data_IF_174828810171
#
_entry.id   IF_174828810171
#
_cell.length_a   1.000
_cell.length_b   1.000
_cell.length_c   1.000
_cell.angle_alpha   90.00
_cell.angle_beta   90.00
_cell.angle_gamma   90.00
#
_symmetry.space_group_name_H-M   'P 1'
#
loop_
_entity.id
_entity.type
_entity.pdbx_description
1 polymer ?
#
# COMPACT_ATOMS: atom_id res chain seq x y z
N UNK A 1 -31.37 7.47 -8.46
CA UNK A 1 -30.26 6.94 -9.51
C UNK A 1 -29.07 8.53 -10.11
N UNK A 2 -28.43 8.55 -9.31
CA UNK A 2 -27.25 9.54 -10.01
C UNK A 2 -27.40 8.85 -11.84
N UNK A 3 -26.87 9.91 -12.45
CA UNK A 3 -26.58 9.61 -13.76
C UNK A 3 -25.38 8.94 -13.88
N UNK A 4 -24.96 7.77 -14.53
CA UNK A 4 -23.86 7.35 -14.51
C UNK A 4 -23.06 8.06 -15.48
N UNK A 5 -21.79 8.74 -14.66
CA UNK A 5 -20.33 9.48 -15.47
C UNK A 5 -20.18 9.04 -17.00
N UNK A 6 -19.81 9.81 -17.47
CA UNK A 6 -18.96 9.30 -19.04
C UNK A 6 -17.82 8.42 -18.54
N UNK A 7 -17.71 7.30 -19.24
CA UNK A 7 -16.19 6.54 -19.48
C UNK A 7 -15.16 7.30 -19.32
N UNK A 8 -15.38 8.32 -20.48
CA UNK A 8 -14.16 8.93 -20.49
C UNK A 8 -13.84 10.29 -19.04
N UNK A 9 -14.80 10.35 -18.37
CA UNK A 9 -14.67 11.55 -17.08
C UNK A 9 -13.71 10.35 -16.13
N UNK A 10 -14.54 9.07 -16.25
CA UNK A 10 -13.84 8.43 -14.94
C UNK A 10 -12.32 8.20 -15.48
N UNK A 11 -12.11 7.47 -16.86
CA UNK A 11 -10.59 7.29 -17.32
C UNK A 11 -10.06 8.18 -17.06
N UNK A 12 -10.54 9.64 -17.05
CA UNK A 12 -9.47 11.16 -16.52
C UNK A 12 -9.23 11.00 -15.42
N UNK A 13 -10.72 10.84 -14.51
CA UNK A 13 -10.30 10.63 -12.81
C UNK A 13 -9.63 10.09 -12.26
N UNK A 14 -9.55 8.41 -12.98
CA UNK A 14 -7.92 7.30 -12.56
C UNK A 14 -7.30 8.30 -12.88
N UNK A 15 -6.87 8.85 -13.90
CA UNK A 15 -5.71 8.71 -14.55
C UNK A 15 -5.08 10.29 -13.60
N UNK A 16 -5.82 10.76 -12.87
CA UNK A 16 -5.36 12.30 -11.61
C UNK A 16 -4.97 11.23 -10.40
N UNK A 17 -5.52 10.02 -10.17
CA UNK A 17 -4.80 9.18 -8.60
C UNK A 17 -3.28 9.13 -8.63
N UNK A 18 -2.47 8.90 -9.61
CA UNK A 18 -1.29 9.00 -10.28
C UNK A 18 -0.35 10.08 -9.00
N UNK A 19 -1.09 11.27 -8.20
CA UNK A 19 -0.28 11.77 -7.33
C UNK A 19 0.32 11.39 -5.99
N UNK A 20 1.07 11.73 -5.61
CA UNK A 20 1.88 11.05 -4.07
C UNK A 20 1.23 11.21 -2.81
N UNK A 21 0.50 12.12 -2.90
CA UNK A 21 -0.11 13.29 -2.01
C UNK A 21 -1.31 11.93 -0.91
N UNK A 22 -2.04 11.23 -1.91
CA UNK A 22 -3.13 10.42 -1.06
C UNK A 22 -2.40 9.27 -0.53
N UNK A 23 -2.67 8.88 0.84
CA UNK A 23 -2.63 7.65 1.87
C UNK A 23 -2.84 6.70 1.05
N UNK A 24 -2.59 5.31 0.68
CA UNK A 24 -2.74 4.01 0.37
C UNK A 24 -4.69 3.93 0.92
N UNK A 25 -5.15 4.04 2.24
CA UNK A 25 -6.30 3.81 1.45
C UNK A 25 -7.04 4.62 1.41
N UNK A 26 -6.93 6.30 1.24
CA UNK A 26 -8.01 6.86 0.46
C UNK A 26 -7.63 6.76 -1.19
N UNK A 27 -6.35 6.51 -1.69
CA UNK A 27 -6.05 5.73 -2.82
C UNK A 27 -7.23 4.53 -3.64
N UNK A 28 -7.44 3.39 -2.36
CA UNK A 28 -8.21 2.75 -2.60
C UNK A 28 -9.83 2.74 -2.60
N UNK A 29 -10.11 3.83 -1.80
CA UNK A 29 -11.35 4.50 -1.21
C UNK A 29 -11.79 5.34 -2.64
N UNK A 30 -10.77 5.89 -3.28
CA UNK A 30 -10.99 6.84 -4.55
C UNK A 30 -11.02 5.71 -5.80
N UNK A 31 -10.33 4.89 -5.96
CA UNK A 31 -10.53 3.74 -6.96
C UNK A 31 -11.64 2.93 -6.97
N UNK A 32 -12.39 2.78 -5.77
CA UNK A 32 -13.47 2.00 -5.19
C UNK A 32 -14.48 3.01 -5.89
N UNK A 33 -14.41 4.09 -5.85
CA UNK A 33 -15.81 4.92 -5.39
C UNK A 33 -16.09 5.28 -7.62
N UNK A 34 -14.64 5.62 -7.71
CA UNK A 34 -14.78 5.86 -9.45
C UNK A 34 -15.46 4.54 -10.26
N UNK A 35 -14.70 3.37 -9.88
CA UNK A 35 -15.53 2.37 -10.42
C UNK A 35 -16.90 2.30 -9.72
N UNK A 36 -17.45 2.17 -8.71
CA UNK A 36 -18.99 2.33 -8.33
C UNK A 36 -19.29 2.38 -9.83
N UNK A 37 -19.34 4.42 -9.56
CA UNK A 37 -19.77 5.01 -10.26
C UNK A 37 -20.24 5.21 -11.74
N UNK A 38 -18.49 4.42 -12.39
CA UNK A 38 -18.44 4.72 -13.99
C UNK A 38 -18.90 3.27 -14.25
N UNK A 39 -19.07 2.31 -13.09
CA UNK A 39 -20.09 1.04 -13.98
C UNK A 39 -21.46 1.10 -13.32
N UNK A 40 -21.58 2.16 -12.87
CA UNK A 40 -23.07 1.98 -12.14
C UNK A 40 -23.65 0.66 -11.16
N UNK A 41 -22.52 0.30 -10.31
CA UNK A 41 -22.65 -0.82 -9.44
C UNK A 41 -23.06 -0.42 -8.24
N UNK A 42 -23.73 -0.95 -7.30
CA UNK A 42 -24.33 -0.65 -6.32
C UNK A 42 -23.66 -0.84 -4.64
N UNK A 43 -22.42 -1.84 -4.89
CA UNK A 43 -21.25 -2.17 -3.91
C UNK A 43 -19.95 -2.52 -4.96
N UNK A 44 -18.67 -2.14 -4.46
CA UNK A 44 -17.56 -2.27 -5.46
C UNK A 44 -16.70 -2.39 -3.82
N UNK A 45 -15.33 -3.57 -3.86
CA UNK A 45 -14.37 -3.80 -3.24
C UNK A 45 -13.31 -3.66 -3.60
N UNK A 46 -12.07 -2.88 -3.22
CA UNK A 46 -10.81 -3.31 -3.51
C UNK A 46 -9.82 -3.71 -2.46
N UNK A 47 -9.08 -4.59 -3.14
CA UNK A 47 -8.19 -5.01 -2.11
C UNK A 47 -6.77 -5.41 -2.51
N UNK A 48 -5.46 -5.19 -1.97
CA UNK A 48 -4.04 -5.09 -2.44
C UNK A 48 -3.61 -6.17 -1.47
N UNK A 49 -3.08 -7.39 -2.18
CA UNK A 49 -1.91 -8.32 -1.74
C UNK A 49 -0.59 -8.42 -1.70
N UNK A 50 0.28 -7.76 -0.75
CA UNK A 50 1.76 -7.92 -1.20
C UNK A 50 2.17 -9.34 -0.88
N UNK A 51 1.86 -10.01 -0.56
CA UNK A 51 1.84 -11.71 -0.59
C UNK A 51 1.53 -12.83 -1.24
N UNK A 52 0.40 -11.67 -2.01
CA UNK A 52 -0.20 -13.12 -2.40
C UNK A 52 -1.56 -13.58 -1.76
N UNK A 53 -2.37 -14.04 -2.41
CA UNK A 53 -3.95 -14.49 -1.76
C UNK A 53 -3.85 -15.61 -0.75
N UNK A 54 -2.64 -16.04 -0.23
CA UNK A 54 -2.48 -17.02 0.92
C UNK A 54 -2.13 -16.52 2.41
N UNK A 55 -2.00 -14.93 2.23
CA UNK A 55 -1.76 -13.48 3.10
C UNK A 55 -3.28 -13.39 3.11
N UNK A 56 -3.32 -12.40 4.19
CA UNK A 56 -4.69 -11.50 4.21
C UNK A 56 -3.81 -10.56 3.37
N UNK A 57 -5.61 -9.63 2.78
CA UNK A 57 -4.98 -7.92 2.31
C UNK A 57 -4.28 -7.11 3.03
N UNK A 58 -3.16 -6.42 2.62
CA UNK A 58 -2.41 -5.55 3.47
C UNK A 58 -3.32 -4.21 3.06
N UNK A 59 -4.13 -4.14 2.36
CA UNK A 59 -5.61 -3.10 2.50
C UNK A 59 -6.33 -3.57 1.88
N UNK A 60 -7.87 -3.10 2.17
CA UNK A 60 -8.86 -3.48 1.65
C UNK A 60 -9.81 -1.88 2.24
N UNK A 61 -10.82 -2.11 0.80
CA UNK A 61 -11.88 -1.71 1.16
C UNK A 61 -13.18 -1.35 0.71
N UNK A 62 -14.27 -1.72 0.98
CA UNK A 62 -15.42 -1.99 0.63
C UNK A 62 -16.30 -0.81 0.61
N UNK A 63 -17.09 -0.59 -0.60
CA UNK A 63 -17.99 0.46 -0.73
C UNK A 63 -19.65 0.27 -1.37
N UNK A 64 -20.12 0.68 -0.43
CA UNK A 64 -21.81 0.20 -1.09
C UNK A 64 -23.32 1.25 0.15
N UNK A 65 -24.00 1.22 -0.22
CA UNK A 65 -25.19 1.43 1.11
C UNK A 65 -24.66 1.20 2.18
N UNK A 66 -23.92 0.15 2.68
CA UNK A 66 -23.91 0.39 4.29
C UNK A 66 -23.09 1.27 4.67
N UNK A 67 -23.70 1.48 6.30
CA UNK A 67 -22.98 2.15 7.28
C UNK A 67 -21.45 1.88 7.35
N UNK A 68 -20.71 2.63 7.46
CA UNK A 68 -18.89 2.66 7.30
C UNK A 68 -18.28 1.28 8.36
N UNK A 69 -18.97 1.22 9.46
CA UNK A 69 -18.77 0.33 10.56
C UNK A 69 -19.71 -1.03 10.39
N UNK A 70 -20.15 -1.35 9.19
CA UNK A 70 -21.32 -2.50 8.78
C UNK A 70 -20.15 -2.64 7.60
N UNK A 71 -19.88 -1.71 6.53
CA UNK A 71 -18.77 -2.31 5.27
C UNK A 71 -17.41 -2.78 6.34
N UNK A 72 -16.71 -2.19 7.41
CA UNK A 72 -15.75 -2.84 7.94
C UNK A 72 -15.52 -4.03 8.87
N UNK A 73 -17.09 -5.04 8.76
CA UNK A 73 -17.56 -5.82 9.25
C UNK A 73 -17.57 -6.96 8.18
N UNK A 74 -17.58 -6.45 6.50
CA UNK A 74 -17.13 -7.46 5.29
C UNK A 74 -15.79 -7.80 5.54
N UNK A 75 -15.94 -9.25 6.12
CA UNK A 75 -14.51 -9.44 5.86
C UNK A 75 -14.59 -10.02 4.49
N UNK A 76 -12.88 -10.03 4.26
CA UNK A 76 -12.09 -10.70 2.68
C UNK A 76 -12.45 -12.17 2.72
N UNK A 77 -13.26 -12.54 1.61
CA UNK A 77 -13.27 -13.77 1.74
C UNK A 77 -12.07 -14.65 1.68
N UNK A 78 -11.93 -15.71 1.65
CA UNK A 78 -11.25 -16.53 2.25
C UNK A 78 -10.38 -17.05 0.55
N UNK A 79 -9.33 -15.71 0.12
CA UNK A 79 -8.99 -16.23 -0.84
C UNK A 79 -8.11 -16.92 -1.55
N UNK A 80 -7.64 -18.29 -1.13
CA UNK A 80 -7.34 -19.23 -1.64
C UNK A 80 -7.89 -19.62 -2.37
N UNK A 81 -8.54 -19.29 -2.83
CA UNK A 81 -9.77 -20.19 -3.96
C UNK A 81 -9.41 -19.42 -5.48
N UNK A 82 -8.75 -17.93 -4.90
CA UNK A 82 -8.92 -17.31 -6.21
C UNK A 82 -7.35 -17.68 -6.54
N UNK A 83 -6.49 -18.30 -6.64
CA UNK A 83 -4.84 -18.87 -6.27
C UNK A 83 -5.38 -19.06 -7.92
N UNK A 84 -6.34 -20.01 -8.39
CA UNK A 84 -6.65 -20.04 -9.88
C UNK A 84 -7.24 -19.64 -10.83
N UNK A 85 -7.53 -18.14 -10.75
CA UNK A 85 -8.13 -17.33 -11.27
C UNK A 85 -7.06 -16.45 -11.95
N UNK A 86 -7.81 -16.70 -13.20
CA UNK A 86 -6.82 -16.18 -14.69
C UNK A 86 -6.78 -14.60 -14.24
N UNK A 87 -5.48 -14.39 -14.12
CA UNK A 87 -4.92 -12.48 -13.73
C UNK A 87 -5.32 -11.79 -15.38
N UNK A 88 -6.00 -10.74 -14.99
CA UNK A 88 -6.72 -9.99 -15.89
C UNK A 88 -7.82 -10.07 -16.84
N UNK A 89 -8.39 -11.34 -16.10
CA UNK A 89 -9.94 -11.38 -16.83
C UNK A 89 -10.95 -11.37 -15.94
N UNK A 90 -12.02 -11.20 -16.35
CA UNK A 90 -13.49 -11.01 -15.66
C UNK A 90 -13.91 -12.01 -15.07
N UNK A 91 -14.18 -12.36 -13.89
CA UNK A 91 -14.71 -13.72 -13.41
C UNK A 91 -15.65 -13.48 -12.58
N UNK A 92 -16.73 -13.91 -12.55
CA UNK A 92 -18.19 -13.93 -12.13
C UNK A 92 -17.91 -14.92 -11.03
N UNK A 93 -18.28 -14.38 -9.20
CA UNK A 93 -17.49 -15.00 -8.09
C UNK A 93 -18.40 -16.32 -8.46
N UNK A 94 -19.94 -17.11 -8.77
CA UNK A 94 -19.92 -18.32 -8.67
C UNK A 94 -19.63 -18.85 -9.57
N UNK A 95 -18.53 -18.61 -10.39
CA UNK A 95 -17.29 -19.53 -11.41
C UNK A 95 -16.40 -19.73 -10.53
N UNK A 96 -15.69 -19.39 -9.95
CA UNK A 96 -14.92 -19.01 -9.13
C UNK A 96 -14.37 -20.26 -7.44
N UNK A 97 -16.06 -19.64 -7.08
CA UNK A 97 -16.05 -20.28 -5.51
C UNK A 97 -17.91 -20.91 -5.35
N UNK A 98 -18.02 -22.04 -4.47
CA UNK A 98 -18.68 -22.59 -4.03
C UNK A 98 -19.19 -21.44 -2.38
N UNK A 99 -18.32 -20.42 -2.18
CA UNK A 99 -18.84 -19.65 -1.09
C UNK A 99 -20.22 -18.98 -1.62
N UNK A 100 -21.45 -19.09 -1.01
CA UNK A 100 -21.94 -18.19 -0.68
C UNK A 100 -21.95 -16.67 0.43
N UNK A 101 -22.13 -15.93 0.10
CA UNK A 101 -22.07 -14.34 1.16
C UNK A 101 -22.84 -13.82 1.42
N UNK A 102 -23.68 -14.63 2.38
CA UNK A 102 -24.77 -15.11 3.00
C UNK A 102 -25.19 -13.49 3.78
N UNK A 103 -23.63 -13.08 3.86
CA UNK A 103 -23.70 -11.56 4.67
C UNK A 103 -24.01 -10.08 3.61
N UNK A 104 -25.13 -9.71 4.23
CA UNK A 104 -25.14 -7.93 3.34
C UNK A 104 -25.83 -8.22 2.08
N UNK A 105 -26.76 -8.83 1.80
CA UNK A 105 -27.66 -9.12 0.36
C UNK A 105 -26.98 -9.18 -0.94
N UNK A 106 -25.52 -9.37 -0.34
CA UNK A 106 -25.43 -9.52 -1.91
C UNK A 106 -25.67 -10.50 -3.00
N UNK A 107 -25.89 -10.61 -4.22
CA UNK A 107 -26.47 -11.38 -4.35
C UNK A 107 -25.86 -11.88 -6.24
N UNK A 108 -25.50 -11.23 -6.56
CA UNK A 108 -24.36 -11.74 -8.13
C UNK A 108 -23.09 -10.70 -7.88
N UNK A 109 -21.75 -10.91 -8.13
CA UNK A 109 -20.81 -10.34 -7.52
C UNK A 109 -20.06 -10.44 -8.79
N UNK A 110 -19.03 -9.86 -9.54
CA UNK A 110 -17.37 -10.26 -10.30
C UNK A 110 -16.74 -9.12 -9.85
N UNK A 111 -15.60 -10.32 -10.68
CA UNK A 111 -14.10 -9.58 -10.26
C UNK A 111 -13.16 -9.78 -10.93
N UNK A 112 -12.07 -8.82 -11.15
CA UNK A 112 -10.86 -8.84 -11.72
C UNK A 112 -9.49 -8.89 -10.43
N UNK A 113 -8.22 -10.16 -11.24
CA UNK A 113 -7.32 -9.90 -10.08
C UNK A 113 -6.27 -9.13 -11.45
N UNK A 114 -5.66 -8.22 -10.71
CA UNK A 114 -4.44 -8.23 -12.01
C UNK A 114 -2.80 -8.21 -10.66
N UNK A 115 -2.04 -8.46 -11.57
CA UNK A 115 -0.73 -8.52 -10.86
C UNK A 115 0.25 -7.47 -11.16
N UNK A 116 1.15 -7.18 -10.44
CA UNK A 116 2.12 -6.45 -11.12
C UNK A 116 3.73 -7.09 -10.97
N UNK A 117 4.57 -6.52 -11.56
CA UNK A 117 5.79 -6.93 -11.82
C UNK A 117 6.17 -8.15 -10.25
N UNK A 118 5.99 -6.70 -9.40
CA UNK A 118 7.08 -7.52 -8.27
C UNK A 118 5.71 -8.45 -7.10
N UNK A 119 5.03 -8.88 -8.11
CA UNK A 119 4.08 -9.92 -7.44
C UNK A 119 2.93 -9.12 -6.50
N UNK A 120 3.00 -8.51 -6.74
CA UNK A 120 1.68 -7.47 -5.58
C UNK A 120 0.12 -7.79 -6.46
N UNK A 121 -0.82 -8.48 -5.73
CA UNK A 121 -2.03 -8.36 -6.14
C UNK A 121 -3.12 -7.52 -6.22
N UNK A 122 -3.68 -6.86 -7.07
CA UNK A 122 -4.76 -6.06 -7.07
C UNK A 122 -6.01 -6.80 -7.03
N UNK A 123 -7.12 -7.05 -6.07
CA UNK A 123 -8.32 -7.79 -6.46
C UNK A 123 -9.49 -6.04 -6.50
N UNK A 124 -10.04 -6.62 -7.88
CA UNK A 124 -11.10 -5.24 -7.70
C UNK A 124 -12.55 -6.16 -7.98
N UNK A 125 -13.56 -5.60 -7.24
CA UNK A 125 -14.59 -6.59 -7.41
C UNK A 125 -16.13 -5.36 -7.45
N UNK A 126 -17.28 -5.70 -7.86
CA UNK A 126 -18.50 -5.62 -8.34
C UNK A 126 -19.23 -6.09 -7.92
N UNK A 127 -20.67 -5.66 -7.20
CA UNK A 127 -21.41 -6.76 -6.65
C UNK A 127 -23.15 -5.75 -6.74
N UNK A 128 -23.84 -6.52 -6.77
CA UNK A 128 -25.31 -6.40 -7.25
C UNK A 128 -25.98 -6.78 -5.67
N UNK A 129 -26.69 -6.26 -5.09
CA UNK A 129 -27.60 -6.34 -3.97
C UNK A 129 -29.03 -6.77 -3.94
N UNK A 130 -29.76 -7.21 -3.36
CA UNK A 130 -30.96 -7.46 -3.11
C UNK A 130 -31.52 -8.51 -4.37
N UNK A 131 -31.12 -9.60 -4.18
CA UNK A 131 -31.40 -10.38 -5.44
C UNK A 131 -30.88 -10.26 -7.15
N UNK A 132 -30.90 -9.14 -7.12
CA UNK A 132 -30.51 -8.37 -8.92
C UNK A 132 -29.25 -9.42 -9.69
N UNK A 133 -29.42 -9.00 -10.45
CA UNK A 133 -27.79 -9.69 -11.63
C UNK A 133 -26.86 -8.73 -11.90
N UNK A 134 -26.03 -8.50 -12.26
CA UNK A 134 -25.31 -7.83 -12.80
C UNK A 134 -25.31 -7.82 -14.25
N UNK A 135 -25.45 -6.52 -14.48
CA UNK A 135 -25.90 -6.54 -16.32
C UNK A 135 -24.79 -7.17 -16.97
N UNK A 136 -25.29 -7.33 -18.49
CA UNK A 136 -23.09 -6.96 -19.50
C UNK A 136 -22.92 -5.78 -19.51
N UNK A 137 -23.77 -4.92 -19.99
CA UNK A 137 -23.15 -3.73 -20.04
C UNK A 137 -21.69 -3.17 -18.95
N UNK A 138 -22.50 -3.35 -17.42
CA UNK A 138 -21.86 -3.39 -16.57
C UNK A 138 -20.81 -4.28 -16.35
N UNK A 139 -20.91 -5.50 -16.35
CA UNK A 139 -19.50 -6.58 -16.55
C UNK A 139 -18.74 -5.86 -17.85
N UNK A 140 -18.93 -5.33 -18.90
CA UNK A 140 -18.22 -4.99 -19.99
C UNK A 140 -17.49 -3.72 -19.05
N UNK A 141 -18.38 -2.34 -19.01
CA UNK A 141 -17.81 -1.66 -18.15
C UNK A 141 -16.43 -1.48 -17.17
N UNK A 142 -16.85 -2.18 -16.50
CA UNK A 142 -15.43 -3.22 -15.04
C UNK A 142 -14.60 -3.53 -16.13
N UNK A 143 -14.77 -4.23 -16.87
CA UNK A 143 -13.87 -4.90 -17.63
C UNK A 143 -12.77 -4.02 -18.44
N UNK A 144 -13.21 -3.05 -18.64
CA UNK A 144 -12.66 -1.98 -19.65
C UNK A 144 -12.00 -0.69 -18.33
N UNK A 145 -12.69 -0.42 -17.99
CA UNK A 145 -12.39 0.41 -16.41
C UNK A 145 -11.35 0.06 -15.55
N UNK A 146 -11.51 -1.55 -15.61
CA UNK A 146 -9.71 -1.99 -14.49
C UNK A 146 -8.86 -2.04 -14.80
N UNK A 147 -8.32 -2.07 -16.64
CA UNK A 147 -7.25 -1.45 -16.61
C UNK A 147 -6.55 -0.14 -16.72
N UNK A 148 -7.35 0.74 -16.35
CA UNK A 148 -6.93 2.31 -15.71
C UNK A 148 -6.81 2.07 -14.30
N UNK A 149 -7.90 1.26 -13.94
CA UNK A 149 -7.92 1.58 -12.48
C UNK A 149 -6.65 0.83 -11.92
N UNK A 150 -6.51 -0.54 -12.51
CA UNK A 150 -5.19 -1.23 -11.82
C UNK A 150 -3.69 -0.35 -12.32
N UNK A 151 -3.26 0.73 -13.32
CA UNK A 151 -2.35 1.60 -13.84
C UNK A 151 -2.10 2.70 -13.18
N UNK A 152 -3.61 2.84 -12.57
CA UNK A 152 -3.32 4.46 -11.51
C UNK A 152 -3.02 3.85 -10.26
N UNK A 153 -3.46 2.67 -9.56
CA UNK A 153 -3.02 1.84 -8.21
C UNK A 153 -1.62 1.36 -7.91
N UNK A 154 -1.36 1.07 -9.64
CA UNK A 154 0.16 0.81 -9.54
C UNK A 154 1.34 1.77 -9.64
N UNK A 155 0.84 2.60 -9.83
CA UNK A 155 1.54 3.99 -9.95
C UNK A 155 1.58 4.99 -8.96
N UNK A 156 0.29 5.05 -8.43
CA UNK A 156 0.10 5.51 -6.93
C UNK A 156 0.89 5.11 -5.53
N UNK A 157 0.39 3.30 -5.65
CA UNK A 157 0.55 2.40 -4.28
C UNK A 157 1.91 2.80 -4.11
N UNK A 158 2.49 2.35 -2.97
CA UNK A 158 3.03 2.51 -1.69
C UNK A 158 3.41 1.02 -1.22
N UNK A 159 4.23 0.31 -1.62
CA UNK A 159 4.42 -0.59 -0.48
C UNK A 159 4.92 -0.14 0.34
N UNK A 160 4.41 -0.45 1.42
CA UNK A 160 4.77 -0.13 3.13
C UNK A 160 6.11 -1.29 3.65
N UNK A 161 7.33 -0.46 3.63
CA UNK A 161 8.77 -1.72 3.69
C UNK A 161 8.23 -1.85 5.27
N UNK A 162 9.13 -3.06 4.74
CA UNK A 162 9.19 -4.53 6.09
C UNK A 162 9.24 -3.90 7.74
N UNK A 163 10.30 -2.94 7.58
CA UNK A 163 10.87 -2.25 8.93
C UNK A 163 9.54 -1.29 9.41
N UNK A 164 8.75 -0.89 8.94
CA UNK A 164 7.62 -0.11 8.64
C UNK A 164 6.36 -0.46 9.04
N UNK A 165 6.26 -1.78 9.31
CA UNK A 165 4.99 -2.07 9.19
C UNK A 165 4.52 -2.11 10.85
N UNK A 166 5.28 -2.31 11.71
CA UNK A 166 5.47 -2.86 13.42
C UNK A 166 5.10 -1.39 13.94
N UNK A 167 5.51 -0.16 13.08
CA UNK A 167 5.45 1.30 13.84
C UNK A 167 4.25 1.58 14.35
N UNK A 168 4.40 1.90 15.29
CA UNK A 168 3.63 2.37 16.27
C UNK A 168 2.72 3.68 15.49
N UNK A 169 1.67 4.14 15.70
CA UNK A 169 1.06 4.96 15.28
C UNK A 169 1.47 6.50 15.36
N UNK A 170 2.31 6.91 16.56
CA UNK A 170 3.27 8.18 16.56
C UNK A 170 4.18 7.81 15.76
N UNK A 171 4.96 7.30 15.69
CA UNK A 171 6.43 6.95 14.88
C UNK A 171 5.78 6.78 13.50
N UNK A 172 4.66 6.08 13.01
CA UNK A 172 4.50 6.34 11.81
C UNK A 172 3.95 7.89 11.34
N UNK A 173 3.35 8.09 12.14
CA UNK A 173 3.27 10.08 12.05
C UNK A 173 4.30 10.97 11.37
N UNK A 174 5.28 10.39 12.71
CA UNK A 174 6.53 11.48 11.55
C UNK A 174 7.42 10.44 11.07
N UNK A 175 7.45 9.41 10.69
CA UNK A 175 7.61 8.91 9.34
C UNK A 175 7.07 9.52 8.21
N UNK A 176 5.57 9.48 8.01
CA UNK A 176 5.22 10.35 7.10
C UNK A 176 5.38 11.89 6.86
N UNK A 177 5.49 12.61 7.80
CA UNK A 177 6.08 14.04 7.53
C UNK A 177 7.71 14.41 7.82
N UNK A 178 8.38 13.24 7.65
CA UNK A 178 10.03 12.96 7.39
C UNK A 178 10.08 13.15 5.80
N UNK A 179 9.07 12.00 5.02
CA UNK A 179 8.78 11.44 4.06
C UNK A 179 8.57 12.84 3.03
N UNK A 180 7.20 13.75 3.51
CA UNK A 180 7.30 14.44 3.17
C UNK A 180 8.34 16.45 3.10
N UNK A 181 9.24 15.75 3.95
CA UNK A 181 10.02 16.89 3.99
C UNK A 181 10.02 17.74 5.05
N UNK A 182 9.39 17.84 6.14
CA UNK A 182 9.19 18.54 7.34
C UNK A 182 10.75 18.63 7.93
N UNK A 183 10.85 19.68 8.52
CA UNK A 183 12.00 19.24 9.47
C UNK A 183 11.46 19.40 11.06
N UNK A 184 12.30 18.73 11.90
CA UNK A 184 11.93 18.52 13.54
C UNK A 184 11.20 19.13 14.37
N UNK A 185 10.88 20.73 13.76
CA UNK A 185 10.30 21.81 14.73
C UNK A 185 8.87 21.84 14.02
N UNK A 186 8.83 21.53 12.52
CA UNK A 186 7.67 21.60 12.06
C UNK A 186 6.82 20.40 12.18
N UNK A 187 7.55 19.15 12.34
CA UNK A 187 6.65 17.70 13.05
C UNK A 187 6.49 17.79 14.12
N UNK A 188 7.20 18.79 15.22
CA UNK A 188 6.98 18.69 16.54
C UNK A 188 5.79 19.86 17.03
N UNK A 189 5.65 20.97 15.86
CA UNK A 189 4.15 22.11 16.02
C UNK A 189 3.15 21.28 15.18
N UNK A 190 3.07 20.39 14.41
CA UNK A 190 2.18 19.66 13.76
C UNK A 190 1.64 18.54 14.52
N UNK A 191 2.46 17.53 15.27
CA UNK A 191 2.26 16.85 16.15
C UNK A 191 1.38 17.02 17.72
N UNK A 192 2.09 18.38 17.78
CA UNK A 192 2.21 18.43 19.59
C UNK A 192 3.32 17.51 20.37
N UNK A 193 3.95 17.16 19.62
CA UNK A 193 5.53 16.42 20.40
C UNK A 193 6.46 17.66 20.79
N UNK A 194 7.26 17.55 21.59
CA UNK A 194 8.56 18.24 21.74
C UNK A 194 9.06 17.81 20.75
N UNK A 195 10.08 18.59 20.80
CA UNK A 195 11.51 18.50 19.76
C UNK A 195 12.07 17.36 19.56
N UNK A 196 12.42 17.12 21.30
CA UNK A 196 13.28 16.03 21.86
C UNK A 196 12.18 14.74 21.62
N UNK A 197 10.96 14.47 21.40
CA UNK A 197 10.42 13.76 21.37
C UNK A 197 10.36 12.97 19.88
N UNK A 198 10.16 14.27 19.28
CA UNK A 198 10.33 13.96 17.40
C UNK A 198 11.57 13.34 17.33
N UNK A 199 13.05 13.66 17.71
CA UNK A 199 14.57 13.29 17.69
C UNK A 199 14.14 11.84 18.17
N UNK A 200 13.95 11.35 19.39
CA UNK A 200 13.55 10.23 19.59
C UNK A 200 13.06 8.94 18.65
N UNK A 201 12.01 9.88 18.14
CA UNK A 201 11.12 9.22 17.23
C UNK A 201 11.98 8.45 15.90
N UNK A 202 12.47 9.66 15.46
CA UNK A 202 14.06 9.77 14.54
C UNK A 202 14.79 8.82 14.51
N UNK A 203 15.42 8.47 15.53
CA UNK A 203 16.42 7.56 16.00
C UNK A 203 16.46 5.86 16.31
N UNK A 204 14.51 5.87 16.54
CA UNK A 204 13.92 4.65 16.37
C UNK A 204 13.30 4.37 14.73
N UNK A 205 13.29 5.30 14.00
CA UNK A 205 13.29 5.19 12.26
C UNK A 205 14.50 4.66 11.76
N UNK A 206 15.48 5.33 12.51
CA UNK A 206 17.03 5.09 11.85
C UNK A 206 17.41 3.64 12.20
N UNK A 207 16.90 3.15 12.99
CA UNK A 207 17.22 2.24 13.62
C UNK A 207 16.85 0.72 12.89
N UNK A 208 15.37 1.06 13.22
CA UNK A 208 14.37 0.24 12.38
C UNK A 208 14.91 0.07 10.67
N UNK A 209 15.24 1.56 10.00
CA UNK A 209 15.77 1.24 8.70
C UNK A 209 16.66 0.46 8.52
N UNK A 210 17.79 0.42 9.24
CA UNK A 210 19.10 0.21 9.47
C UNK A 210 20.18 1.16 8.44
N UNK A 211 19.42 2.82 8.73
CA UNK A 211 20.29 4.16 8.57
C UNK A 211 20.80 4.72 9.43
N UNK A 212 21.82 5.59 9.05
CA UNK A 212 22.40 6.52 9.68
C UNK A 212 21.77 8.10 9.66
N UNK A 213 21.09 8.41 8.89
CA UNK A 213 20.92 9.58 8.56
C UNK A 213 19.34 10.07 7.97
N UNK A 214 18.77 11.09 8.05
CA UNK A 214 17.53 11.38 7.73
C UNK A 214 17.04 10.97 6.49
N UNK A 215 18.15 11.56 5.41
CA UNK A 215 18.47 11.62 3.89
C UNK A 215 18.43 9.96 3.49
N UNK A 216 19.21 9.20 3.79
CA UNK A 216 19.09 7.83 3.43
C UNK A 216 17.79 6.93 4.34
N UNK A 217 17.34 7.79 5.48
CA UNK A 217 15.79 7.03 6.01
C UNK A 217 14.74 7.42 4.62
N UNK A 218 14.84 8.46 3.96
CA UNK A 218 14.16 9.46 2.91
C UNK A 218 14.34 8.56 1.64
N UNK A 219 15.67 7.82 1.19
CA UNK A 219 15.80 6.86 0.54
C UNK A 219 15.40 5.81 0.35
N UNK A 220 15.52 5.09 1.59
CA UNK A 220 15.51 3.27 2.19
C UNK A 220 14.13 3.52 1.96
N UNK A 221 13.21 4.32 2.47
CA UNK A 221 11.82 4.87 2.22
C UNK A 221 11.15 4.63 0.82
N UNK A 222 11.90 4.82 0.16
CA UNK A 222 10.90 5.35 -1.19
C UNK A 222 11.65 4.34 -1.97
N UNK A 223 12.57 3.78 -1.80
CA UNK A 223 13.34 2.97 -2.62
C UNK A 223 12.50 1.28 -2.25
N UNK A 224 12.13 1.02 -1.55
CA UNK A 224 11.38 -0.25 -0.47
C UNK A 224 10.32 -0.26 -1.35
N UNK A 225 9.39 1.38 -0.72
CA UNK A 225 7.98 1.31 -1.25
C UNK A 225 7.84 1.17 -3.21
N UNK A 226 8.81 1.51 -3.63
CA UNK A 226 9.16 0.65 -5.25
C UNK A 226 9.30 0.06 -5.41
N UNK A 227 9.59 -1.11 -4.28
CA UNK A 227 9.71 -2.67 -4.84
C UNK A 227 11.37 -2.59 -5.05
N UNK A 228 12.30 -2.16 -4.87
CA UNK A 228 13.81 -2.01 -5.21
C UNK A 228 14.34 -2.53 -3.33
N UNK A 229 14.93 -3.30 -3.46
CA UNK A 229 15.42 -3.65 -2.25
C UNK A 229 16.52 -2.74 -1.92
N UNK A 230 16.55 -1.96 -1.29
CA UNK A 230 17.47 -0.81 -0.43
C UNK A 230 18.92 -1.41 0.43
N UNK A 231 20.35 -1.59 -0.45
CA UNK A 231 21.21 -2.44 0.45
C UNK A 231 21.80 -1.56 1.09
N UNK A 232 21.81 -0.59 2.70
CA UNK A 232 22.01 -0.34 3.18
C UNK A 232 24.12 -0.50 3.62
N UNK A 233 24.91 0.24 3.07
CA UNK A 233 26.11 0.15 3.05
C UNK A 233 27.02 -0.85 2.13
N UNK A 234 26.43 -0.77 0.82
CA UNK A 234 27.82 -1.21 -0.11
C UNK A 234 29.24 -0.08 0.02
N UNK A 235 28.94 1.05 0.42
CA UNK A 235 30.01 1.55 -0.11
C UNK A 235 30.82 2.09 1.92
N UNK A 236 32.00 1.46 2.24
CA UNK A 236 32.68 1.68 3.23
C UNK A 236 33.27 0.05 4.28
N UNK A 237 33.78 -0.68 2.98
CA UNK A 237 34.85 -1.93 3.26
C UNK A 237 35.84 -1.89 2.62
N UNK A 238 36.14 -0.14 2.80
CA UNK A 238 37.33 0.86 2.09
C UNK A 238 38.18 1.43 3.51
N UNK A 239 37.73 1.00 4.68
CA UNK A 239 38.67 1.86 5.83
C UNK A 239 39.50 0.36 6.48
N UNK A 240 40.70 -0.05 5.41
CA UNK A 240 41.47 -0.92 5.62
C UNK A 240 42.36 0.06 6.96
N UNK A 241 41.95 -0.63 8.02
CA UNK A 241 42.85 0.28 9.64
C UNK A 241 44.77 0.43 8.86
N UNK A 242 44.26 0.97 8.64
CA UNK A 242 45.78 1.48 8.58
C UNK A 242 46.85 1.38 10.19
N UNK A 243 47.61 0.06 10.44
CA UNK A 243 48.16 -0.62 11.50
C UNK A 243 48.90 0.79 12.07
N UNK A 244 48.40 1.54 13.38
CA UNK A 244 49.06 2.42 13.97
C UNK A 244 50.08 1.90 14.73
N UNK A 245 51.30 2.09 13.77
CA UNK A 245 53.03 2.14 14.49
C UNK A 245 52.93 2.59 15.72
N UNK A 246 52.76 1.49 16.66
CA UNK A 246 53.26 2.31 18.06
C UNK A 246 54.37 2.20 17.94
N UNK A 247 55.07 3.23 17.56
CA UNK A 247 56.60 3.92 18.13
C UNK A 247 57.04 3.21 19.45
N UNK A 248 57.80 2.39 19.79
CA UNK A 248 57.87 1.86 20.81
C UNK A 248 59.20 2.45 21.26
N UNK A 249 58.90 3.31 22.09
CA UNK A 249 59.78 3.71 23.55
C UNK A 249 60.23 3.02 24.41
N UNK A 250 61.80 2.88 23.66
CA UNK A 250 62.53 1.54 24.32
C UNK A 250 63.58 2.14 24.53
N UNK A 251 64.56 2.83 25.45
CA UNK A 251 65.82 2.73 26.00
C UNK A 251 65.75 3.76 26.45
N UNK A 252 65.33 3.39 28.51
CA UNK A 252 66.09 3.87 29.39
C UNK A 252 65.87 2.71 30.88
N UNK A 253 66.64 1.83 31.50
CA UNK A 253 67.74 2.05 31.83
C UNK A 253 67.56 0.70 32.47
N UNK A 254 69.15 0.04 32.57
CA UNK A 254 69.77 -0.44 33.86
C UNK A 254 71.56 -1.17 33.73
N UNK A 255 71.97 0.35 34.41
CA UNK A 255 72.46 -0.11 35.86
C UNK A 255 74.10 -1.01 35.73
N UNK A 256 75.02 -0.38 35.94
CA UNK A 256 76.14 -0.51 36.75
C UNK A 256 77.36 0.76 36.56
#
# INVERSE_FOLDING_TARGET
>A
MDATESLQEVVFALGQLGNPQASNGALLEQVGWLLARGVGAEATSVSVHEQGFEAPATAWVALGPWPRHEARRLTEPPLTHLANVERGRLHRLAEVTEVRHQSLNISDHALIVVRRPDATELLLTISALGGRRLREDQLERFAQLTQFAARAWASAWRREPEWAVDLKSPCRNVLEMVVEGLDDDQIANKTGLSYHAVRAHLKRLFRAAGVRSRLHLMQAYREECAGRRFVAGAEEDGDAKTPRKEESEMHYAHAC
#
